data_IF_474950409858
#
_entry.id   IF_474950409858
#
_cell.length_a   1.000
_cell.length_b   1.000
_cell.length_c   1.000
_cell.angle_alpha   90.00
_cell.angle_beta   90.00
_cell.angle_gamma   90.00
#
_symmetry.space_group_name_H-M   'P 1'
#
loop_
_entity.id
_entity.type
_entity.pdbx_description
1 polymer ?
#
# COMPACT_ATOMS: atom_id res chain seq x y z
N UNK A 1 5.77 46.04 21.95
CA UNK A 1 6.93 45.57 21.43
C UNK A 1 8.12 44.97 22.09
N UNK A 2 8.66 44.08 22.50
CA UNK A 2 9.58 43.68 23.02
C UNK A 2 10.60 43.74 22.57
N UNK A 3 11.62 44.47 22.33
CA UNK A 3 12.95 44.12 21.47
C UNK A 3 12.92 43.05 21.64
N UNK A 4 14.31 42.29 20.15
CA UNK A 4 14.22 40.86 20.58
C UNK A 4 16.06 41.37 21.23
N UNK A 5 16.26 40.57 22.46
CA UNK A 5 17.50 40.77 22.78
C UNK A 5 19.00 40.87 21.80
N UNK A 6 18.45 39.66 20.97
CA UNK A 6 19.43 39.03 19.86
C UNK A 6 19.83 40.69 19.04
N UNK A 7 19.43 41.68 19.10
CA UNK A 7 19.23 42.80 17.80
C UNK A 7 19.28 44.36 18.66
N UNK A 8 19.14 44.19 20.42
CA UNK A 8 19.35 45.27 21.14
C UNK A 8 20.41 45.84 21.31
N UNK A 9 21.99 45.54 20.90
CA UNK A 9 23.23 45.69 21.22
C UNK A 9 23.46 46.76 19.72
N UNK A 10 22.51 46.54 18.71
CA UNK A 10 23.20 47.25 16.93
C UNK A 10 22.72 48.81 17.33
N UNK A 11 23.51 49.53 17.46
CA UNK A 11 23.20 50.62 17.41
C UNK A 11 22.38 50.85 15.82
N UNK A 12 21.37 52.11 15.42
CA UNK A 12 20.47 51.95 14.66
C UNK A 12 19.38 51.04 14.76
N UNK A 13 18.58 50.01 15.19
CA UNK A 13 17.79 49.22 14.77
C UNK A 13 16.27 50.05 14.29
N UNK A 14 15.60 49.93 13.53
CA UNK A 14 14.30 50.56 12.83
C UNK A 14 13.24 49.53 14.16
N UNK A 15 12.51 50.67 14.11
CA UNK A 15 10.90 50.46 15.21
C UNK A 15 10.05 50.47 14.24
N UNK A 16 10.03 51.01 13.26
CA UNK A 16 8.43 50.12 12.59
C UNK A 16 8.06 49.61 12.51
N UNK A 17 6.59 49.38 12.21
CA UNK A 17 5.84 47.80 11.85
C UNK A 17 6.93 46.84 10.85
N UNK A 18 6.90 45.95 11.31
CA UNK A 18 7.61 44.66 10.60
C UNK A 18 6.89 44.41 8.92
N UNK A 19 5.88 44.62 9.27
CA UNK A 19 4.77 43.89 7.92
C UNK A 19 3.96 45.77 7.61
N UNK A 20 4.43 46.70 6.28
CA UNK A 20 3.13 47.50 5.81
C UNK A 20 2.49 46.62 4.84
N UNK A 21 1.50 46.35 5.06
CA UNK A 21 0.55 45.50 4.42
C UNK A 21 -0.83 46.57 4.00
N UNK A 22 -1.41 46.43 3.15
CA UNK A 22 -2.74 46.90 2.84
C UNK A 22 -3.89 46.16 3.40
N UNK A 23 -4.95 47.32 3.63
CA UNK A 23 -6.06 46.07 4.77
C UNK A 23 -6.56 45.07 4.15
N UNK A 24 -7.01 43.90 4.07
CA UNK A 24 -7.25 43.12 3.74
C UNK A 24 -8.87 42.95 2.89
N UNK A 25 -8.68 42.92 1.61
CA UNK A 25 -10.27 43.38 1.11
C UNK A 25 -10.78 41.86 0.78
N UNK A 26 -11.67 41.57 1.85
CA UNK A 26 -12.34 40.22 1.87
C UNK A 26 -12.78 40.39 0.62
N UNK A 27 -11.62 39.48 -0.53
CA UNK A 27 -12.17 38.87 -1.43
C UNK A 27 -12.98 37.89 -1.31
N UNK A 28 -13.50 37.21 -0.47
CA UNK A 28 -13.74 35.82 0.70
C UNK A 28 -15.71 35.74 0.45
N UNK A 29 -16.05 36.69 0.10
CA UNK A 29 -17.47 36.95 -0.21
C UNK A 29 -17.98 36.68 -1.09
N UNK A 30 -16.98 36.10 -2.59
CA UNK A 30 -17.69 35.87 -3.77
C UNK A 30 -18.27 34.40 -3.70
N UNK A 31 -19.47 33.98 -3.88
CA UNK A 31 -20.08 32.80 -3.93
C UNK A 31 -20.19 32.80 -5.52
N UNK A 32 -19.35 33.31 -6.16
CA UNK A 32 -19.20 32.86 -7.40
C UNK A 32 -18.63 31.61 -7.63
N UNK A 33 -19.10 30.58 -7.92
CA UNK A 33 -18.41 28.81 -8.50
C UNK A 33 -17.85 29.40 -9.66
N UNK A 34 -15.93 29.52 -9.62
CA UNK A 34 -15.06 29.44 -10.93
C UNK A 34 -15.48 28.21 -11.35
N UNK A 35 -16.69 27.93 -11.89
CA UNK A 35 -16.85 26.78 -13.12
C UNK A 35 -16.08 26.94 -13.94
N UNK A 36 -14.49 25.95 -13.74
CA UNK A 36 -13.90 25.40 -14.36
C UNK A 36 -12.79 24.62 -14.34
N UNK A 37 -12.64 23.59 -12.80
CA UNK A 37 -12.01 22.57 -13.09
C UNK A 37 -12.75 21.35 -12.60
N UNK A 38 -12.61 21.00 -14.17
CA UNK A 38 -12.98 19.13 -14.26
C UNK A 38 -12.13 18.49 -13.51
N UNK A 39 -12.05 18.60 -12.31
CA UNK A 39 -11.02 17.56 -11.39
C UNK A 39 -11.15 15.84 -12.21
N UNK A 40 -11.08 15.59 -12.62
CA UNK A 40 -10.43 14.00 -12.97
C UNK A 40 -10.27 13.28 -11.50
N UNK A 41 -11.32 13.29 -10.50
CA UNK A 41 -11.17 12.51 -9.50
C UNK A 41 -11.80 11.33 -9.94
N UNK A 42 -11.05 9.85 -10.00
CA UNK A 42 -10.87 8.77 -9.86
C UNK A 42 -10.96 8.20 -8.25
N UNK A 43 -12.64 8.67 -7.95
CA UNK A 43 -13.37 7.70 -6.49
C UNK A 43 -14.61 8.67 -6.40
N UNK A 44 -15.30 8.57 -7.59
CA UNK A 44 -17.06 9.35 -7.14
C UNK A 44 -17.73 8.25 -6.43
N UNK A 45 -17.67 8.37 -5.62
CA UNK A 45 -18.31 7.64 -4.33
C UNK A 45 -19.59 7.63 -4.88
N UNK A 46 -20.73 6.46 -4.50
CA UNK A 46 -21.98 5.79 -5.26
C UNK A 46 -23.12 7.06 -4.38
N UNK A 47 -23.12 8.23 -4.89
CA UNK A 47 -24.25 9.58 -4.72
C UNK A 47 -24.60 9.87 -5.78
N UNK A 48 -25.96 9.52 -6.04
CA UNK A 48 -27.23 9.82 -6.90
C UNK A 48 -27.31 11.56 -6.73
N UNK A 49 -27.04 12.28 -8.03
CA UNK A 49 -27.47 13.32 -7.89
C UNK A 49 -27.87 12.93 -9.66
N UNK A 50 -29.42 12.76 -9.86
CA UNK A 50 -29.86 13.16 -10.78
C UNK A 50 -30.17 14.91 -10.78
N UNK A 51 -29.59 15.50 -10.83
CA UNK A 51 -29.72 16.53 -11.28
C UNK A 51 -29.23 17.48 -12.52
N UNK A 52 -30.05 17.35 -14.03
CA UNK A 52 -29.94 18.33 -15.01
C UNK A 52 -28.76 17.68 -15.67
N UNK A 53 -28.71 16.67 -16.65
CA UNK A 53 -27.98 16.17 -17.55
C UNK A 53 -28.96 15.73 -19.00
N UNK A 54 -29.71 16.36 -19.06
CA UNK A 54 -30.92 16.79 -20.38
C UNK A 54 -30.32 17.26 -21.30
N UNK A 55 -29.42 17.78 -21.74
CA UNK A 55 -28.68 18.91 -22.87
C UNK A 55 -27.50 18.92 -23.29
N UNK A 56 -27.36 16.99 -23.04
CA UNK A 56 -26.69 16.93 -24.55
C UNK A 56 -27.58 15.44 -25.82
N UNK A 57 -28.57 16.00 -26.61
CA UNK A 57 -29.55 14.87 -27.13
C UNK A 57 -28.33 14.22 -28.13
N UNK A 58 -27.97 12.71 -27.62
CA UNK A 58 -27.50 12.11 -28.17
C UNK A 58 -26.31 11.08 -27.55
N UNK A 59 -25.83 11.61 -26.46
CA UNK A 59 -24.89 10.51 -25.36
C UNK A 59 -25.33 10.43 -24.40
N UNK A 60 -25.61 8.67 -24.07
CA UNK A 60 -26.26 7.93 -23.13
C UNK A 60 -24.90 8.19 -22.23
N UNK A 61 -25.07 9.04 -21.25
CA UNK A 61 -23.91 8.92 -19.62
C UNK A 61 -24.74 8.00 -18.72
N UNK A 62 -24.99 6.60 -18.55
CA UNK A 62 -25.01 5.67 -17.86
C UNK A 62 -23.89 5.11 -17.19
N UNK A 63 -23.45 5.48 -16.19
CA UNK A 63 -22.41 5.70 -15.10
C UNK A 63 -22.31 3.84 -14.64
N UNK A 64 -20.92 3.70 -15.07
CA UNK A 64 -20.81 1.61 -14.89
C UNK A 64 -20.92 2.01 -13.38
N UNK A 65 -21.57 0.66 -12.88
CA UNK A 65 -21.52 0.75 -11.34
C UNK A 65 -20.97 -0.51 -11.23
N UNK A 66 -19.61 -0.77 -10.73
CA UNK A 66 -18.48 -1.73 -10.53
C UNK A 66 -18.58 -2.81 -10.08
N UNK A 67 -19.55 -2.91 -9.11
CA UNK A 67 -20.24 -3.58 -8.04
C UNK A 67 -20.95 -4.77 -8.48
N UNK A 68 -22.01 -3.88 -9.29
CA UNK A 68 -23.31 -4.52 -10.43
C UNK A 68 -22.80 -5.68 -11.82
N UNK A 69 -21.72 -4.69 -12.37
CA UNK A 69 -20.87 -5.20 -13.66
C UNK A 69 -20.26 -6.48 -12.64
N UNK A 70 -19.49 -6.22 -10.97
CA UNK A 70 -18.52 -7.69 -10.77
C UNK A 70 -19.75 -8.53 -10.45
N UNK A 71 -20.62 -8.52 -9.97
CA UNK A 71 -21.64 -9.52 -10.32
C UNK A 71 -21.90 -9.98 -11.33
N UNK A 72 -22.20 -9.93 -12.01
CA UNK A 72 -22.58 -10.05 -13.65
C UNK A 72 -21.38 -10.70 -14.47
N UNK A 73 -20.23 -10.26 -14.11
CA UNK A 73 -19.05 -10.66 -14.74
C UNK A 73 -18.22 -11.87 -13.53
N UNK A 74 -18.28 -12.20 -12.32
CA UNK A 74 -17.44 -12.63 -11.64
C UNK A 74 -18.06 -14.41 -12.13
N UNK A 75 -19.37 -15.22 -12.66
CA UNK A 75 -19.55 -16.55 -12.83
C UNK A 75 -18.52 -16.64 -14.37
N UNK A 76 -18.38 -15.49 -15.36
CA UNK A 76 -18.07 -15.59 -16.63
C UNK A 76 -16.44 -16.37 -16.29
N UNK A 77 -15.80 -17.60 -16.69
CA UNK A 77 -14.39 -17.74 -16.68
C UNK A 77 -14.09 -17.77 -18.11
N UNK A 78 -13.05 -17.40 -18.34
CA UNK A 78 -12.52 -17.08 -20.48
C UNK A 78 -11.63 -18.15 -19.93
N UNK A 79 -11.51 -19.12 -21.07
CA UNK A 79 -10.29 -19.70 -21.66
C UNK A 79 -9.73 -19.16 -23.16
N UNK A 80 -8.02 -19.35 -22.81
CA UNK A 80 -7.11 -18.75 -23.56
C UNK A 80 -6.34 -19.31 -24.02
N UNK A 81 -6.49 -20.34 -23.73
CA UNK A 81 -5.43 -21.60 -24.10
C UNK A 81 -5.22 -22.06 -25.58
N UNK A 82 -6.26 -21.88 -26.20
CA UNK A 82 -6.19 -22.09 -27.77
C UNK A 82 -6.40 -20.57 -29.15
N UNK A 83 -6.73 -19.57 -28.13
CA UNK A 83 -7.10 -18.63 -28.81
C UNK A 83 -5.44 -18.06 -29.90
N UNK A 84 -6.06 -17.84 -31.06
CA UNK A 84 -4.73 -16.93 -31.65
C UNK A 84 -5.11 -16.40 -32.69
N UNK A 85 -4.63 -15.27 -32.57
CA UNK A 85 -4.70 -13.93 -33.38
C UNK A 85 -4.10 -13.68 -34.73
N UNK A 86 -3.01 -14.69 -34.83
CA UNK A 86 -2.09 -14.77 -35.61
C UNK A 86 -3.03 -15.14 -36.86
N UNK A 87 -3.17 -13.65 -38.02
CA UNK A 87 -3.89 -13.79 -38.95
C UNK A 87 -3.58 -15.15 -40.04
N UNK A 88 -3.57 -16.42 -39.73
CA UNK A 88 -3.05 -17.44 -40.40
C UNK A 88 -4.46 -17.75 -41.00
N UNK A 89 -4.93 -17.31 -42.96
CA UNK A 89 -6.26 -17.49 -42.83
C UNK A 89 -6.39 -18.71 -43.46
N UNK A 90 -5.59 -19.50 -43.14
CA UNK A 90 -5.59 -21.37 -43.50
C UNK A 90 -6.54 -22.17 -42.52
N UNK A 91 -6.68 -21.46 -40.96
CA UNK A 91 -7.08 -22.06 -40.14
C UNK A 91 -8.20 -21.01 -39.17
N UNK A 92 -9.66 -22.17 -38.70
CA UNK A 92 -10.56 -21.73 -38.52
C UNK A 92 -10.03 -20.88 -37.29
N UNK A 93 -10.46 -19.42 -37.03
CA UNK A 93 -10.12 -18.41 -36.13
C UNK A 93 -10.37 -18.89 -34.47
N UNK A 94 -9.33 -18.78 -34.29
CA UNK A 94 -9.13 -19.54 -32.75
C UNK A 94 -9.38 -18.47 -31.73
N UNK A 95 -10.37 -18.50 -31.31
CA UNK A 95 -10.75 -16.42 -30.05
C UNK A 95 -11.21 -17.33 -29.12
N UNK A 96 -11.57 -16.51 -27.90
CA UNK A 96 -11.62 -16.44 -26.61
C UNK A 96 -12.92 -17.38 -26.69
N UNK A 97 -13.00 -18.43 -25.34
CA UNK A 97 -14.09 -19.43 -25.01
C UNK A 97 -14.76 -18.60 -23.51
N UNK A 98 -15.68 -17.81 -23.75
CA UNK A 98 -16.10 -17.74 -22.88
C UNK A 98 -17.40 -18.90 -22.00
N UNK A 99 -17.20 -19.74 -21.09
CA UNK A 99 -18.22 -20.22 -20.31
C UNK A 99 -18.74 -19.67 -18.74
N UNK A 100 -19.99 -19.65 -19.22
CA UNK A 100 -20.50 -18.93 -17.78
C UNK A 100 -21.53 -19.53 -17.21
N UNK A 101 -21.71 -21.53 -17.96
CA UNK A 101 -22.31 -22.64 -17.51
C UNK A 101 -21.72 -23.83 -16.22
N UNK A 102 -22.11 -23.88 -15.39
CA UNK A 102 -21.53 -25.10 -14.36
C UNK A 102 -20.38 -26.13 -14.85
N UNK A 103 -19.56 -26.07 -13.84
CA UNK A 103 -18.54 -26.81 -14.13
C UNK A 103 -18.99 -28.18 -13.54
N UNK A 104 -18.13 -29.25 -14.08
CA UNK A 104 -18.46 -31.16 -13.37
C UNK A 104 -17.13 -30.92 -13.69
N UNK A 105 -16.85 -31.56 -12.02
CA UNK A 105 -15.87 -32.10 -11.47
C UNK A 105 -15.78 -33.30 -11.82
N UNK A 106 -14.45 -33.94 -12.02
CA UNK A 106 -14.02 -35.54 -12.32
C UNK A 106 -13.39 -35.77 -11.45
N UNK A 107 -14.39 -37.16 -11.08
CA UNK A 107 -13.43 -38.07 -10.17
C UNK A 107 -12.19 -38.04 -9.78
N UNK A 108 -11.03 -37.15 -10.84
CA UNK A 108 -9.54 -36.92 -11.40
C UNK A 108 -9.53 -36.11 -10.63
N UNK A 109 -10.15 -35.31 -10.29
CA UNK A 109 -9.96 -33.57 -9.70
C UNK A 109 -9.65 -33.01 -10.91
N UNK A 110 -9.94 -32.96 -11.84
CA UNK A 110 -9.76 -31.98 -13.22
C UNK A 110 -11.04 -31.16 -13.19
N UNK A 111 -11.01 -29.81 -13.37
CA UNK A 111 -12.19 -29.88 -13.83
C UNK A 111 -12.32 -29.17 -15.66
N UNK A 112 -13.48 -29.76 -15.65
CA UNK A 112 -13.73 -30.07 -16.95
C UNK A 112 -14.66 -28.53 -17.45
N UNK A 113 -14.62 -28.18 -18.17
CA UNK A 113 -15.30 -26.75 -19.23
C UNK A 113 -15.98 -27.13 -20.15
N UNK A 114 -17.40 -26.70 -20.20
CA UNK A 114 -17.51 -27.07 -21.86
C UNK A 114 -19.30 -27.08 -21.67
N UNK A 115 -19.85 -26.74 -22.80
CA UNK A 115 -21.54 -27.36 -23.28
C UNK A 115 -21.13 -28.60 -24.11
N UNK A 116 -21.87 -29.51 -22.89
CA UNK A 116 -21.85 -30.69 -23.41
C UNK A 116 -22.86 -31.33 -23.94
N UNK A 117 -23.29 -30.12 -25.08
CA UNK A 117 -24.57 -30.60 -26.15
C UNK A 117 -23.61 -30.83 -26.90
N UNK A 118 -23.88 -32.49 -27.41
CA UNK A 118 -23.59 -33.91 -27.93
C UNK A 118 -23.23 -33.95 -29.83
N UNK A 119 -23.36 -32.07 -30.55
CA UNK A 119 -23.67 -32.07 -31.95
C UNK A 119 -22.85 -31.19 -32.09
N UNK A 120 -21.75 -30.86 -31.64
CA UNK A 120 -20.69 -29.79 -32.33
C UNK A 120 -19.13 -30.02 -32.11
N UNK A 121 -18.89 -30.17 -31.11
CA UNK A 121 -18.11 -30.27 -30.54
C UNK A 121 -16.81 -31.43 -30.35
N UNK A 122 -15.39 -31.64 -31.47
CA UNK A 122 -14.91 -32.96 -31.62
C UNK A 122 -14.93 -33.70 -30.40
N UNK A 123 -15.26 -35.12 -30.84
CA UNK A 123 -15.17 -36.02 -29.76
C UNK A 123 -13.67 -36.31 -28.82
N UNK A 124 -13.87 -36.18 -27.62
CA UNK A 124 -12.67 -35.68 -26.72
C UNK A 124 -11.97 -36.73 -26.82
N UNK A 125 -10.24 -36.82 -26.89
CA UNK A 125 -9.55 -38.11 -27.49
C UNK A 125 -9.57 -39.31 -26.77
N UNK A 126 -10.44 -39.13 -25.65
CA UNK A 126 -9.92 -40.63 -24.76
C UNK A 126 -11.89 -41.06 -25.98
N UNK A 127 -12.90 -40.59 -25.94
CA UNK A 127 -14.51 -41.04 -26.93
C UNK A 127 -13.68 -41.44 -28.18
N UNK A 128 -12.57 -40.81 -28.61
CA UNK A 128 -12.33 -40.65 -30.17
C UNK A 128 -11.29 -42.11 -29.71
N UNK A 129 -10.76 -42.28 -29.09
CA UNK A 129 -9.66 -43.76 -28.73
C UNK A 129 -10.79 -44.79 -28.41
N UNK A 130 -11.70 -44.67 -28.06
CA UNK A 130 -13.04 -45.65 -27.47
C UNK A 130 -13.33 -46.11 -28.73
N UNK A 131 -13.93 -44.98 -29.61
CA UNK A 131 -14.64 -45.70 -30.98
C UNK A 131 -13.50 -45.88 -32.00
N UNK A 132 -12.58 -45.45 -32.00
CA UNK A 132 -11.39 -46.30 -32.96
C UNK A 132 -11.18 -47.87 -32.25
N UNK A 133 -10.81 -47.83 -30.99
CA UNK A 133 -10.96 -49.02 -30.62
C UNK A 133 -12.09 -50.22 -31.22
N UNK A 134 -13.37 -49.77 -31.43
CA UNK A 134 -14.82 -50.44 -31.48
C UNK A 134 -14.37 -50.96 -33.20
N UNK A 135 -14.20 -49.81 -34.06
CA UNK A 135 -14.26 -49.76 -35.24
C UNK A 135 -12.56 -51.02 -35.72
N UNK A 136 -11.87 -50.91 -35.10
CA UNK A 136 -10.79 -51.78 -35.07
C UNK A 136 -10.66 -53.10 -34.61
N UNK A 137 -12.11 -53.79 -33.61
CA UNK A 137 -12.12 -54.28 -33.32
C UNK A 137 -13.48 -55.15 -34.28
N UNK A 138 -14.04 -54.44 -34.69
CA UNK A 138 -15.14 -54.74 -35.68
C UNK A 138 -14.57 -55.16 -36.98
N UNK A 139 -13.44 -54.34 -37.60
CA UNK A 139 -12.92 -54.94 -39.00
C UNK A 139 -12.27 -56.29 -38.03
N UNK A 140 -11.44 -56.46 -37.19
CA UNK A 140 -10.70 -57.77 -36.76
C UNK A 140 -11.78 -59.25 -37.00
N UNK A 141 -12.88 -58.61 -36.45
CA UNK A 141 -14.05 -59.64 -36.44
C UNK A 141 -14.35 -60.03 -37.91
N UNK A 142 -14.80 -59.05 -38.72
CA UNK A 142 -14.73 -59.23 -39.88
C UNK A 142 -13.79 -60.41 -40.79
N UNK A 143 -12.57 -59.33 -40.90
CA UNK A 143 -11.65 -60.34 -41.21
C UNK A 143 -11.13 -61.88 -40.67
N UNK A 144 -11.53 -62.36 -39.47
CA UNK A 144 -11.88 -63.45 -38.58
C UNK A 144 -13.03 -64.27 -39.00
N UNK A 145 -14.41 -64.09 -39.82
CA UNK A 145 -15.47 -64.20 -40.42
C UNK A 145 -14.86 -64.92 -41.74
N UNK A 146 -13.70 -63.89 -42.74
CA UNK A 146 -13.70 -63.87 -43.74
C UNK A 146 -12.49 -64.95 -43.98
N UNK A 147 -11.66 -65.16 -42.80
CA UNK A 147 -10.73 -66.42 -42.92
C UNK A 147 -11.53 -67.91 -43.05
N UNK A 148 -12.05 -67.58 -41.61
CA UNK A 148 -13.40 -68.81 -41.85
C UNK A 148 -14.32 -69.26 -43.29
N UNK A 149 -14.69 -68.11 -43.39
CA UNK A 149 -15.16 -68.08 -44.84
C UNK A 149 -14.14 -68.77 -46.22
N UNK A 150 -12.29 -68.75 -45.96
CA UNK A 150 -12.24 -68.79 -47.12
C UNK A 150 -11.03 -69.77 -47.27
N UNK A 151 -12.00 -71.36 -47.39
CA UNK A 151 -10.95 -72.21 -47.97
C UNK A 151 -11.11 -72.97 -49.10
N UNK A 152 -10.42 -71.60 -50.33
CA UNK A 152 -10.61 -72.26 -51.84
C UNK A 152 -10.17 -70.95 -52.46
N UNK A 153 -8.46 -71.34 -52.71
CA UNK A 153 -8.49 -69.84 -54.17
C UNK A 153 -7.16 -69.16 -53.55
N UNK A 154 -5.88 -69.58 -53.98
CA UNK A 154 -4.62 -68.85 -54.40
C UNK A 154 -4.05 -67.45 -54.00
N UNK A 155 -2.70 -67.82 -53.88
CA UNK A 155 -1.86 -66.60 -53.06
C UNK A 155 -1.64 -65.16 -53.50
N UNK A 156 -2.15 -64.52 -52.25
CA UNK A 156 -1.18 -63.38 -52.05
C UNK A 156 -1.99 -62.66 -51.07
N UNK A 157 -0.85 -62.29 -49.69
CA UNK A 157 -1.34 -61.32 -48.67
C UNK A 157 -2.61 -61.32 -47.89
N UNK A 158 -3.40 -62.44 -47.70
CA UNK A 158 -4.06 -62.06 -46.55
C UNK A 158 -3.93 -61.99 -44.75
N UNK A 159 -2.39 -63.12 -44.55
CA UNK A 159 -1.96 -62.91 -43.11
C UNK A 159 -1.27 -61.69 -42.95
N UNK A 160 -0.91 -60.79 -44.01
CA UNK A 160 -0.05 -59.54 -43.32
C UNK A 160 -1.61 -59.07 -42.75
N UNK A 161 -2.74 -58.56 -43.41
CA UNK A 161 -3.60 -57.61 -43.22
C UNK A 161 -4.16 -58.27 -42.01
N UNK A 162 -3.96 -59.32 -41.50
CA UNK A 162 -4.42 -59.68 -40.15
C UNK A 162 -3.21 -59.07 -38.67
N UNK A 163 -1.63 -59.41 -39.08
CA UNK A 163 -0.88 -59.02 -38.39
C UNK A 163 -0.85 -57.14 -38.33
N UNK A 164 -1.37 -56.60 -39.67
CA UNK A 164 -1.44 -55.18 -39.42
C UNK A 164 -2.43 -54.51 -38.45
N UNK A 165 -3.57 -55.50 -38.68
CA UNK A 165 -4.66 -55.07 -37.40
C UNK A 165 -4.47 -55.35 -36.12
N UNK A 166 -3.80 -56.49 -35.67
CA UNK A 166 -3.14 -56.75 -34.63
C UNK A 166 -1.82 -55.79 -33.97
N UNK A 167 -1.05 -55.31 -35.41
CA UNK A 167 -0.12 -54.68 -35.15
C UNK A 167 -0.80 -52.85 -34.25
N UNK A 168 -1.78 -52.47 -34.87
CA UNK A 168 -2.64 -51.00 -34.75
C UNK A 168 -3.15 -51.45 -33.14
N UNK A 169 -3.93 -52.41 -33.06
CA UNK A 169 -4.45 -52.74 -31.87
C UNK A 169 -3.01 -52.75 -30.83
N UNK A 170 -1.60 -53.18 -30.91
CA UNK A 170 -1.10 -52.83 -30.05
C UNK A 170 -0.69 -51.99 -29.81
N UNK A 171 -0.31 -50.63 -31.12
CA UNK A 171 -0.15 -49.35 -31.15
C UNK A 171 -0.88 -48.86 -30.26
N UNK A 172 -2.48 -48.87 -30.55
CA UNK A 172 -3.67 -48.21 -29.81
C UNK A 172 -3.35 -48.50 -28.26
N UNK A 173 -3.27 -49.62 -28.15
CA UNK A 173 -2.82 -50.00 -26.48
C UNK A 173 -2.11 -49.71 -25.97
N UNK A 174 -0.66 -49.32 -26.40
CA UNK A 174 0.67 -48.81 -26.17
C UNK A 174 0.50 -47.45 -25.67
N UNK A 175 -0.32 -46.46 -26.81
CA UNK A 175 -0.98 -44.93 -26.70
C UNK A 175 -1.34 -44.85 -25.42
N UNK A 176 -2.62 -46.27 -25.15
CA UNK A 176 -3.38 -46.26 -24.12
C UNK A 176 -2.90 -45.88 -22.42
N UNK A 177 -1.77 -47.01 -22.71
CA UNK A 177 -1.26 -47.30 -21.29
C UNK A 177 0.13 -46.32 -20.99
N UNK A 178 0.71 -45.68 -22.15
CA UNK A 178 0.99 -44.30 -22.05
C UNK A 178 0.77 -43.32 -20.73
N UNK A 179 -0.53 -43.95 -20.87
CA UNK A 179 -1.50 -42.38 -20.27
C UNK A 179 -2.16 -43.13 -18.78
N UNK A 180 -1.87 -44.75 -18.54
CA UNK A 180 -2.39 -45.20 -17.28
C UNK A 180 -1.56 -44.64 -16.02
N UNK A 181 -2.24 -44.86 -15.03
CA UNK A 181 -1.80 -44.29 -13.62
C UNK A 181 0.02 -44.42 -13.32
N UNK A 182 0.54 -45.16 -14.02
CA UNK A 182 1.94 -46.05 -13.42
C UNK A 182 2.93 -44.58 -13.80
N UNK A 183 2.60 -44.08 -14.85
CA UNK A 183 3.76 -42.85 -14.71
C UNK A 183 3.48 -41.44 -13.71
N UNK A 184 4.39 -41.78 -12.37
CA UNK A 184 4.87 -40.89 -11.52
C UNK A 184 4.49 -39.80 -12.18
N UNK A 185 3.57 -38.92 -11.98
CA UNK A 185 3.54 -37.64 -12.78
C UNK A 185 4.41 -36.79 -12.09
N UNK A 186 5.04 -35.38 -13.26
CA UNK A 186 6.04 -34.02 -12.63
C UNK A 186 5.08 -34.01 -11.33
N UNK A 187 3.83 -33.89 -11.38
CA UNK A 187 3.63 -33.22 -10.09
C UNK A 187 3.59 -34.09 -8.70
N UNK A 188 4.25 -35.57 -8.92
CA UNK A 188 4.39 -36.25 -7.68
C UNK A 188 5.65 -36.29 -7.47
N UNK A 189 6.45 -35.23 -8.27
CA UNK A 189 7.73 -35.19 -7.88
C UNK A 189 8.21 -33.91 -7.48
N UNK A 190 6.99 -33.06 -7.70
CA UNK A 190 7.26 -31.60 -7.99
C UNK A 190 6.48 -31.65 -6.01
N UNK A 191 5.36 -31.99 -5.59
CA UNK A 191 5.38 -32.45 -4.44
C UNK A 191 5.97 -33.10 -3.97
N UNK A 192 6.85 -34.00 -3.77
CA UNK A 192 8.14 -34.33 -3.11
C UNK A 192 8.81 -33.11 -3.11
N UNK A 193 9.03 -32.11 -3.88
CA UNK A 193 10.48 -31.26 -3.92
C UNK A 193 9.85 -29.94 -3.26
N UNK A 194 8.54 -29.96 -2.94
CA UNK A 194 7.73 -28.91 -2.16
C UNK A 194 7.40 -29.47 -0.65
N UNK A 195 7.28 -30.77 -0.47
CA UNK A 195 7.26 -31.22 0.74
C UNK A 195 8.82 -31.00 0.96
N UNK A 196 9.41 -30.90 0.52
CA UNK A 196 11.16 -31.29 1.23
C UNK A 196 12.31 -29.91 1.00
N UNK A 197 11.31 -28.32 -0.16
CA UNK A 197 11.66 -27.42 -0.62
C UNK A 197 11.22 -26.50 0.14
N UNK A 198 11.00 -25.84 1.36
CA UNK A 198 11.58 -24.54 1.88
C UNK A 198 12.32 -25.06 2.94
N UNK A 199 13.49 -25.42 3.26
CA UNK A 199 14.40 -25.17 3.98
C UNK A 199 15.04 -23.50 4.59
N UNK A 200 13.71 -23.16 5.17
CA UNK A 200 14.03 -21.87 6.04
C UNK A 200 15.50 -22.84 6.98
N UNK A 201 16.61 -22.29 6.99
CA UNK A 201 17.52 -22.34 7.65
C UNK A 201 17.38 -22.91 9.05
N UNK A 202 18.23 -24.70 9.30
CA UNK A 202 17.41 -24.81 10.60
C UNK A 202 18.21 -26.34 10.07
N UNK A 203 19.28 -26.30 11.11
CA UNK A 203 19.71 -27.84 11.19
C UNK A 203 19.35 -29.12 11.24
N UNK A 204 19.05 -29.93 10.47
CA UNK A 204 18.40 -31.54 10.01
C UNK A 204 18.49 -32.01 11.33
N UNK A 205 17.00 -32.49 12.10
CA UNK A 205 16.79 -33.67 13.04
C UNK A 205 16.98 -34.85 12.56
N UNK A 206 18.33 -35.38 13.14
CA UNK A 206 18.69 -36.91 13.26
C UNK A 206 17.87 -37.29 14.67
N UNK A 207 16.92 -38.38 14.38
CA UNK A 207 16.25 -38.99 15.81
C UNK A 207 16.98 -39.54 16.43
N UNK A 208 16.39 -38.78 17.88
CA UNK A 208 16.73 -39.38 19.25
C UNK A 208 17.53 -40.18 19.76
N UNK A 209 18.58 -39.73 20.38
CA UNK A 209 19.18 -40.40 21.71
C UNK A 209 18.38 -40.03 23.25
N UNK A 210 18.02 -41.66 23.78
CA UNK A 210 17.61 -41.47 25.13
C UNK A 210 18.75 -41.01 25.80
N UNK A 211 18.50 -39.80 26.70
CA UNK A 211 19.43 -39.43 27.85
C UNK A 211 20.27 -37.61 27.62
N UNK A 212 19.68 -36.96 27.20
CA UNK A 212 19.77 -35.26 27.27
C UNK A 212 18.25 -34.57 27.74
N UNK A 213 18.78 -33.35 27.78
CA UNK A 213 17.99 -32.87 28.99
C UNK A 213 16.60 -31.73 28.15
N UNK A 214 15.30 -32.29 27.82
CA UNK A 214 14.67 -31.66 27.45
C UNK A 214 14.58 -30.54 26.83
N UNK A 215 15.38 -30.28 25.86
CA UNK A 215 15.71 -28.52 25.42
C UNK A 215 14.18 -28.63 24.36
N UNK A 216 13.55 -27.76 24.68
CA UNK A 216 12.12 -27.26 23.92
C UNK A 216 13.02 -26.20 23.16
N UNK A 217 12.92 -26.46 21.88
CA UNK A 217 12.95 -25.81 20.89
C UNK A 217 11.53 -24.70 20.59
N UNK A 218 11.06 -23.64 21.64
CA UNK A 218 10.19 -23.08 20.50
C UNK A 218 10.31 -22.48 19.33
N UNK A 219 9.76 -23.13 18.60
CA UNK A 219 9.69 -22.95 16.97
C UNK A 219 9.10 -21.83 16.44
N UNK A 220 8.99 -20.34 17.20
CA UNK A 220 8.52 -18.69 16.85
C UNK A 220 8.57 -18.66 15.21
N UNK A 221 7.77 -18.36 14.83
CA UNK A 221 7.29 -17.80 13.75
C UNK A 221 6.93 -16.34 13.96
N UNK A 222 8.35 -15.60 12.86
CA UNK A 222 8.08 -14.48 13.27
C UNK A 222 7.11 -13.91 12.48
N UNK A 223 6.93 -14.05 10.96
CA UNK A 223 5.59 -13.97 10.33
C UNK A 223 4.52 -14.08 10.41
N UNK A 224 4.18 -14.47 11.78
CA UNK A 224 3.04 -14.80 12.21
C UNK A 224 2.58 -13.54 13.49
N UNK A 225 3.33 -13.54 13.92
CA UNK A 225 3.43 -12.19 14.66
C UNK A 225 2.73 -10.33 14.12
N UNK A 226 3.87 -10.13 12.72
CA UNK A 226 3.69 -8.95 11.72
C UNK A 226 2.38 -9.08 10.96
N UNK A 227 1.74 -10.30 10.47
CA UNK A 227 0.53 -10.64 9.84
C UNK A 227 -0.18 -10.38 11.13
N UNK A 228 -0.49 -10.94 12.39
CA UNK A 228 -1.31 -10.71 12.93
C UNK A 228 -0.97 -9.38 13.72
N UNK A 229 -0.18 -8.29 13.89
CA UNK A 229 -0.26 -6.93 13.74
C UNK A 229 -0.90 -6.18 12.73
N UNK A 230 -0.90 -6.53 11.52
CA UNK A 230 -1.32 -6.44 10.44
C UNK A 230 -2.80 -6.47 10.16
N UNK A 231 -3.21 -7.48 10.61
CA UNK A 231 -4.53 -7.90 10.82
C UNK A 231 -5.32 -7.03 11.99
N UNK A 232 -4.60 -6.75 13.09
CA UNK A 232 -5.25 -6.17 13.96
C UNK A 232 -5.11 -4.68 13.54
N UNK A 233 -4.35 -4.15 12.95
CA UNK A 233 -4.02 -2.85 12.07
C UNK A 233 -5.69 -2.40 11.08
N UNK A 234 -5.79 -3.55 10.68
CA UNK A 234 -6.58 -3.50 9.07
C UNK A 234 -7.91 -3.63 10.40
N UNK A 235 -8.11 -4.26 10.90
CA UNK A 235 -9.81 -4.29 12.21
C UNK A 235 -9.85 -3.03 12.40
N UNK A 236 -8.66 -2.30 13.01
CA UNK A 236 -9.12 -0.89 13.46
C UNK A 236 -9.59 0.19 12.46
N UNK A 237 -8.84 0.05 11.24
CA UNK A 237 -8.57 0.44 10.44
C UNK A 237 -10.26 0.82 9.37
N UNK A 238 -10.73 -0.37 9.52
CA UNK A 238 -12.17 -0.65 8.77
C UNK A 238 -13.10 -0.04 10.44
N UNK A 239 -12.65 -0.07 11.35
CA UNK A 239 -13.97 0.37 12.37
C UNK A 239 -13.72 1.77 11.99
N UNK A 240 -12.82 2.18 12.19
CA UNK A 240 -11.89 3.86 12.02
C UNK A 240 -13.28 4.25 10.40
N UNK A 241 -12.42 3.44 9.23
CA UNK A 241 -13.86 4.10 8.11
C UNK A 241 -15.09 3.63 8.67
N UNK A 242 -15.52 2.64 9.16
CA UNK A 242 -17.25 2.85 9.38
C UNK A 242 -17.58 4.01 10.42
N UNK A 243 -16.76 4.44 11.45
CA UNK A 243 -17.34 5.43 12.11
C UNK A 243 -17.16 7.08 11.29
N UNK A 244 -15.79 7.43 10.56
CA UNK A 244 -15.69 8.41 9.36
C UNK A 244 -17.07 8.00 8.44
N UNK A 245 -17.64 6.99 7.86
CA UNK A 245 -18.40 7.27 6.83
C UNK A 245 -19.88 7.32 8.36
N UNK A 246 -19.98 7.23 9.46
CA UNK A 246 -20.50 7.80 10.07
C UNK A 246 -21.29 8.91 10.39
N UNK A 247 -19.78 9.46 11.05
CA UNK A 247 -19.79 10.84 11.18
C UNK A 247 -19.79 11.95 9.74
N UNK A 248 -19.42 11.27 8.36
CA UNK A 248 -19.75 11.48 7.49
C UNK A 248 -18.48 12.85 7.03
N UNK A 249 -17.51 13.03 7.76
CA UNK A 249 -15.88 13.58 7.41
C UNK A 249 -15.26 13.37 6.22
N UNK A 250 -16.35 13.43 5.11
CA UNK A 250 -15.68 13.33 3.90
C UNK A 250 -15.05 14.79 3.74
N UNK A 251 -13.39 14.66 2.93
CA UNK A 251 -12.51 15.93 2.59
C UNK A 251 -13.03 16.67 1.92
N UNK A 252 -13.88 16.06 0.93
CA UNK A 252 -14.71 17.01 0.16
C UNK A 252 -16.09 17.86 0.44
N UNK A 253 -16.34 17.60 1.86
CA UNK A 253 -16.96 18.77 2.88
C UNK A 253 -16.30 19.60 3.22
N UNK A 254 -14.75 19.39 3.35
CA UNK A 254 -14.30 20.72 3.91
C UNK A 254 -14.45 21.72 3.57
N UNK A 255 -14.59 22.45 1.97
CA UNK A 255 -14.92 23.94 2.18
C UNK A 255 -15.81 24.38 1.98
N UNK A 256 -16.96 23.87 2.60
CA UNK A 256 -18.80 24.55 2.75
C UNK A 256 -18.78 25.04 4.26
N UNK A 257 -17.87 24.42 4.75
CA UNK A 257 -17.98 24.86 5.99
C UNK A 257 -17.34 25.29 6.75
N UNK A 258 -17.69 26.58 7.03
CA UNK A 258 -17.02 27.87 7.58
C UNK A 258 -15.50 28.68 7.41
N UNK A 259 -15.65 30.03 7.57
CA UNK A 259 -14.35 30.71 7.24
C UNK A 259 -13.06 30.06 6.95
N UNK A 260 -12.97 29.22 8.31
CA UNK A 260 -11.77 28.70 8.63
C UNK A 260 -11.28 27.05 9.03
N UNK A 261 -11.91 26.76 7.80
CA UNK A 261 -11.13 25.13 7.51
C UNK A 261 -11.61 24.26 8.64
N UNK A 262 -12.18 24.47 9.80
CA UNK A 262 -11.74 23.39 10.80
C UNK A 262 -13.03 23.54 10.69
N UNK A 263 -13.28 21.75 10.79
CA UNK A 263 -14.77 20.41 10.93
C UNK A 263 -15.88 21.72 12.16
N UNK A 264 -17.05 22.34 12.23
CA UNK A 264 -17.97 22.35 13.32
C UNK A 264 -17.74 21.19 14.45
N UNK A 265 -17.54 21.82 15.37
CA UNK A 265 -17.80 20.50 16.59
C UNK A 265 -18.76 19.86 16.40
N UNK A 266 -19.03 18.77 16.30
CA UNK A 266 -20.43 17.95 16.41
C UNK A 266 -21.13 17.98 17.81
N UNK A 267 -20.82 17.67 19.10
CA UNK A 267 -21.06 18.19 19.68
C UNK A 267 -21.72 19.45 20.53
N UNK A 268 -21.17 20.29 20.43
CA UNK A 268 -22.00 21.60 19.97
C UNK A 268 -23.10 22.28 19.28
N UNK A 269 -22.74 21.42 17.80
CA UNK A 269 -24.00 21.98 17.40
C UNK A 269 -25.20 20.83 17.77
N UNK A 270 -24.90 19.45 18.14
CA UNK A 270 -25.65 19.17 18.72
C UNK A 270 -26.53 19.24 19.78
N UNK A 271 -25.66 20.21 20.83
CA UNK A 271 -26.30 20.85 22.05
C UNK A 271 -27.23 22.29 21.50
N UNK A 272 -26.74 22.96 20.80
CA UNK A 272 -27.16 24.17 20.45
C UNK A 272 -28.72 23.42 19.26
N UNK A 273 -28.78 22.08 18.79
CA UNK A 273 -29.63 21.94 18.28
C UNK A 273 -30.97 21.40 19.25
N UNK A 274 -30.03 20.67 20.60
CA UNK A 274 -31.29 19.79 21.57
C UNK A 274 -31.87 21.12 22.50
N UNK A 275 -30.83 22.15 22.75
CA UNK A 275 -31.50 23.62 23.01
C UNK A 275 -32.45 24.41 22.12
N UNK A 276 -32.68 24.15 21.08
CA UNK A 276 -33.58 24.70 19.74
C UNK A 276 -34.61 23.44 20.17
N UNK A 277 -34.52 22.90 19.80
CA UNK A 277 -35.80 21.33 19.93
C UNK A 277 -36.15 21.39 21.56
N UNK A 278 -35.57 21.35 22.92
CA UNK A 278 -36.33 21.51 24.09
C UNK A 278 -36.95 23.20 23.90
N UNK A 279 -36.60 24.15 23.77
CA UNK A 279 -36.96 25.30 23.34
C UNK A 279 -38.34 25.33 22.62
N UNK A 280 -38.43 24.61 21.51
CA UNK A 280 -39.81 24.36 20.82
C UNK A 280 -40.56 23.16 21.57
N UNK A 281 -39.71 22.28 22.17
CA UNK A 281 -41.13 21.33 22.97
C UNK A 281 -41.57 21.82 24.68
N UNK A 282 -40.65 22.65 25.28
CA UNK A 282 -41.26 23.36 26.33
C UNK A 282 -41.79 24.29 26.27
N UNK A 283 -41.40 25.46 25.10
CA UNK A 283 -42.43 26.65 25.36
C UNK A 283 -43.13 26.54 24.46
N UNK A 284 -44.49 26.43 25.01
CA UNK A 284 -46.08 27.22 24.25
C UNK A 284 -45.70 28.68 23.71
N UNK A 285 -46.36 28.77 22.41
CA UNK A 285 -45.94 29.98 22.17
C UNK A 285 -46.65 31.39 22.82
N UNK A 286 -47.30 31.18 23.88
CA UNK A 286 -47.51 31.92 24.94
C UNK A 286 -46.54 32.36 26.15
N UNK A 287 -45.53 31.49 26.35
CA UNK A 287 -44.39 31.47 27.48
C UNK A 287 -43.35 32.45 26.67
N UNK A 288 -43.04 32.21 25.33
CA UNK A 288 -42.35 32.71 24.59
C UNK A 288 -43.01 34.08 24.27
N UNK A 289 -43.81 34.63 24.19
CA UNK A 289 -44.38 36.01 24.14
C UNK A 289 -44.31 36.71 25.44
N UNK A 290 -44.12 35.87 26.82
CA UNK A 290 -44.15 36.66 27.71
C UNK A 290 -42.95 36.91 28.51
N UNK A 291 -41.85 36.00 27.82
CA UNK A 291 -40.61 36.22 28.35
C UNK A 291 -39.75 37.11 26.86
N UNK A 292 -40.31 36.97 25.59
CA UNK A 292 -40.15 38.45 24.97
C UNK A 292 -40.29 39.71 25.25
N UNK A 293 -41.60 39.77 26.20
CA UNK A 293 -42.12 40.61 26.79
C UNK A 293 -40.71 41.72 28.16
N UNK A 294 -40.69 40.03 29.09
CA UNK A 294 -39.64 40.87 29.75
C UNK A 294 -38.22 40.70 29.74
N UNK A 295 -37.97 39.96 28.72
CA UNK A 295 -36.18 40.31 27.61
C UNK A 295 -36.27 42.13 27.29
N UNK A 296 -37.42 42.23 26.92
CA UNK A 296 -37.32 43.61 26.47
C UNK A 296 -37.53 44.96 27.67
N UNK A 297 -38.09 44.52 28.60
CA UNK A 297 -38.31 45.32 30.17
C UNK A 297 -37.08 45.20 30.66
N UNK A 298 -36.05 44.22 30.55
CA UNK A 298 -35.02 44.16 31.54
C UNK A 298 -33.78 44.59 30.39
N UNK A 299 -33.91 44.78 29.33
CA UNK A 299 -32.76 45.67 27.81
C UNK A 299 -33.29 46.82 28.37
N UNK A 300 -34.74 47.50 28.48
CA UNK A 300 -35.20 48.97 29.06
C UNK A 300 -34.17 49.36 30.62
N UNK A 301 -34.29 48.25 31.23
CA UNK A 301 -33.70 49.34 32.44
C UNK A 301 -32.20 48.75 32.59
N UNK A 302 -31.79 47.95 31.30
CA UNK A 302 -30.38 47.75 31.41
C UNK A 302 -29.77 48.88 30.77
N UNK A 303 -30.74 49.37 29.53
CA UNK A 303 -30.20 51.13 28.82
C UNK A 303 -30.17 51.73 29.80
N UNK A 304 -31.52 51.98 30.73
CA UNK A 304 -31.74 52.71 31.87
C UNK A 304 -30.19 53.00 32.96
N UNK A 305 -29.67 51.93 33.09
CA UNK A 305 -28.45 51.98 34.01
C UNK A 305 -27.21 52.45 33.18
N UNK A 306 -27.12 51.52 31.82
CA UNK A 306 -26.17 52.15 31.05
C UNK A 306 -26.24 53.79 31.40
N UNK A 307 -27.44 54.53 31.16
CA UNK A 307 -27.36 56.17 30.96
C UNK A 307 -26.94 56.48 32.25
N UNK A 308 -27.41 55.75 33.25
CA UNK A 308 -27.17 56.32 34.77
C UNK A 308 -25.95 55.78 35.42
N UNK A 309 -25.14 55.00 34.37
CA UNK A 309 -24.01 55.13 34.75
C UNK A 309 -22.97 55.74 33.94
N UNK A 310 -23.27 56.35 32.69
CA UNK A 310 -22.63 57.38 32.07
C UNK A 310 -22.92 58.40 32.34
N UNK A 311 -23.65 59.26 33.06
CA UNK A 311 -24.19 60.37 33.85
C UNK A 311 -23.58 60.25 35.24
N UNK A 312 -22.77 58.84 35.58
CA UNK A 312 -22.50 59.17 37.09
C UNK A 312 -21.35 59.25 36.63
N UNK A 313 -20.70 59.18 35.30
CA UNK A 313 -19.42 58.93 35.27
C UNK A 313 -19.16 60.60 34.46
N UNK A 314 -19.65 60.73 33.66
CA UNK A 314 -19.57 62.03 33.42
C UNK A 314 -19.46 63.15 34.51
N UNK A 315 -20.66 62.81 35.60
CA UNK A 315 -20.31 63.83 36.87
C UNK A 315 -19.09 63.67 37.53
N UNK A 316 -18.74 62.13 37.60
CA UNK A 316 -17.28 62.06 38.12
C UNK A 316 -16.13 62.61 37.17
N UNK A 317 -16.19 62.88 35.94
CA UNK A 317 -15.12 63.23 34.90
C UNK A 317 -15.28 64.97 35.26
N UNK A 318 -16.37 65.70 35.60
CA UNK A 318 -16.51 67.10 36.23
C UNK A 318 -15.83 67.29 37.47
N UNK A 319 -15.88 66.46 38.75
CA UNK A 319 -15.65 67.02 39.34
C UNK A 319 -14.22 66.04 39.81
N UNK A 320 -13.83 65.62 38.46
CA UNK A 320 -12.30 65.60 38.35
C UNK A 320 -11.42 66.89 37.91
N UNK A 321 -12.41 67.31 36.92
CA UNK A 321 -12.07 68.34 36.00
C UNK A 321 -12.05 70.06 37.26
N UNK A 322 -12.93 69.87 38.50
CA UNK A 322 -12.90 70.74 39.64
C UNK A 322 -11.86 70.44 40.81
N UNK A 323 -11.00 69.49 40.23
CA UNK A 323 -9.31 69.64 41.24
C UNK A 323 -9.70 68.64 42.34
N UNK A 324 -10.79 67.75 42.47
CA UNK A 324 -10.67 67.11 44.20
C UNK A 324 -10.15 65.87 43.72
N UNK A 325 -8.69 65.78 43.81
CA UNK A 325 -8.05 64.26 43.33
C UNK A 325 -9.23 63.10 44.62
N UNK A 326 -9.56 62.34 43.92
CA UNK A 326 -10.65 61.50 44.40
C UNK A 326 -9.52 60.27 43.38
N UNK A 327 -8.92 59.44 44.31
CA UNK A 327 -8.45 57.71 43.77
C UNK A 327 -6.95 57.41 42.71
N UNK A 328 -6.09 57.45 43.53
CA UNK A 328 -4.89 56.38 42.34
C UNK A 328 -5.36 54.80 42.45
N UNK A 329 -6.39 54.76 43.24
CA UNK A 329 -6.73 53.36 42.93
C UNK A 329 -7.67 53.09 41.72
N UNK A 330 -8.15 54.02 40.79
CA UNK A 330 -8.78 54.03 39.64
C UNK A 330 -7.56 53.88 38.47
N UNK A 331 -6.49 54.23 38.25
CA UNK A 331 -5.67 54.36 37.22
C UNK A 331 -4.77 53.06 37.29
N UNK A 332 -4.52 52.82 38.69
CA UNK A 332 -4.51 50.90 38.71
C UNK A 332 -5.33 50.06 38.19
N UNK A 333 -6.18 50.62 38.38
CA UNK A 333 -7.92 49.02 38.19
C UNK A 333 -7.60 49.26 36.68
N UNK A 334 -7.23 50.88 35.87
CA UNK A 334 -7.37 50.89 34.53
C UNK A 334 -6.44 50.37 33.93
N UNK A 335 -4.87 50.43 34.29
CA UNK A 335 -4.45 49.56 34.10
C UNK A 335 -3.98 47.71 34.17
N UNK A 336 -4.69 47.29 34.98
CA UNK A 336 -4.71 46.40 35.69
C UNK A 336 -5.91 45.34 34.78
N UNK A 337 -7.47 46.34 34.48
CA UNK A 337 -8.27 45.80 33.51
C UNK A 337 -7.54 46.28 31.92
N UNK A 338 -6.59 47.14 31.28
CA UNK A 338 -5.80 47.41 30.05
C UNK A 338 -5.05 45.35 30.41
N UNK A 339 -4.51 45.19 31.30
CA UNK A 339 -3.70 43.72 31.19
C UNK A 339 -4.24 42.72 31.17
N UNK A 340 -5.81 42.28 31.88
CA UNK A 340 -6.45 41.50 31.89
C UNK A 340 -7.28 41.32 30.36
N UNK A 341 -7.64 42.61 29.77
CA UNK A 341 -8.25 42.94 28.65
C UNK A 341 -7.06 42.07 27.54
N UNK A 342 -5.86 42.51 27.55
CA UNK A 342 -5.13 41.75 27.21
C UNK A 342 -4.62 40.47 27.35
N UNK A 343 -4.79 39.63 28.59
CA UNK A 343 -5.30 38.15 28.74
C UNK A 343 -6.13 37.16 27.96
N UNK A 344 -7.51 38.31 28.10
CA UNK A 344 -8.51 37.81 27.58
C UNK A 344 -8.49 37.57 25.65
N UNK A 345 -7.71 38.48 25.78
CA UNK A 345 -7.62 38.93 24.07
C UNK A 345 -6.50 37.48 23.71
N UNK A 346 -5.84 36.88 24.80
CA UNK A 346 -4.63 35.72 24.51
C UNK A 346 -5.21 34.70 24.86
N UNK A 347 -6.56 34.42 25.53
CA UNK A 347 -7.50 33.69 26.07
C UNK A 347 -8.07 32.73 24.80
N UNK A 348 -8.62 33.21 23.62
CA UNK A 348 -8.98 32.84 22.39
C UNK A 348 -7.73 31.38 22.01
N UNK A 349 -6.95 32.25 22.15
CA UNK A 349 -5.72 31.52 21.13
C UNK A 349 -4.73 30.41 22.02
N UNK A 350 -5.57 30.59 23.29
CA UNK A 350 -4.62 29.35 24.38
C UNK A 350 -5.26 28.70 23.78
N UNK A 351 -6.73 28.67 24.14
CA UNK A 351 -7.88 27.68 24.75
C UNK A 351 -8.30 27.28 22.89
N UNK A 352 -7.65 27.71 21.52
CA UNK A 352 -7.50 26.71 20.48
C UNK A 352 -6.54 26.08 20.46
N UNK A 353 -5.60 26.06 21.20
CA UNK A 353 -4.00 25.33 21.15
C UNK A 353 -3.99 24.48 21.96
N UNK A 354 -4.40 24.54 23.12
CA UNK A 354 -4.67 23.58 24.45
C UNK A 354 -5.31 21.98 24.05
N UNK A 355 -6.14 22.28 23.20
CA UNK A 355 -6.65 21.03 22.89
C UNK A 355 -5.88 20.00 22.07
N UNK A 356 -4.75 21.00 21.37
CA UNK A 356 -4.36 20.06 20.06
C UNK A 356 -2.60 19.89 20.41
N UNK A 357 -2.48 20.36 21.98
CA UNK A 357 -1.28 20.08 22.37
C UNK A 357 -0.96 18.43 22.93
N UNK A 358 -2.30 17.91 23.60
CA UNK A 358 -2.12 16.52 23.95
C UNK A 358 -1.78 15.39 22.18
N UNK A 359 -2.44 15.63 21.63
CA UNK A 359 -2.49 14.63 20.27
C UNK A 359 -0.75 15.50 19.75
N UNK A 360 -0.40 15.96 19.59
CA UNK A 360 0.78 16.70 19.34
C UNK A 360 1.96 15.51 20.02
N UNK A 361 1.57 15.79 21.10
CA UNK A 361 2.59 14.85 22.37
C UNK A 361 3.02 13.69 22.09
N UNK A 362 1.69 12.78 21.60
CA UNK A 362 1.62 11.64 21.79
C UNK A 362 1.98 10.99 20.04
N UNK A 363 1.84 12.18 19.18
CA UNK A 363 2.59 12.25 17.63
C UNK A 363 4.10 12.43 17.98
N UNK A 364 4.78 13.22 18.74
CA UNK A 364 5.80 13.55 19.20
C UNK A 364 6.53 11.73 19.95
N UNK A 365 6.04 11.64 20.90
CA UNK A 365 6.22 10.10 21.47
C UNK A 365 6.23 9.19 20.68
N UNK A 366 4.99 8.54 19.41
CA UNK A 366 5.62 7.71 18.81
C UNK A 366 6.94 8.28 17.64
N UNK A 367 6.88 9.36 17.12
CA UNK A 367 7.74 9.87 16.34
C UNK A 367 9.18 10.18 17.06
N UNK A 368 9.60 9.98 18.52
CA UNK A 368 10.69 9.93 19.51
C UNK A 368 11.71 8.72 18.91
N UNK A 369 10.74 7.44 18.89
CA UNK A 369 11.54 6.59 18.47
C UNK A 369 12.11 6.40 17.10
N UNK A 370 10.89 6.95 16.28
CA UNK A 370 11.65 7.43 14.84
C UNK A 370 13.17 8.17 14.34
N UNK A 371 12.97 9.09 15.84
CA UNK A 371 13.88 10.63 15.98
C UNK A 371 15.41 9.56 16.28
N UNK A 372 15.06 8.32 17.46
CA UNK A 372 16.00 7.83 18.51
C UNK A 372 16.74 6.87 17.15
N UNK A 373 15.81 6.15 16.34
CA UNK A 373 16.67 5.40 15.37
C UNK A 373 17.34 6.09 14.15
N UNK A 374 16.59 6.99 13.97
CA UNK A 374 17.82 8.05 12.82
C UNK A 374 18.83 8.68 13.18
N UNK A 375 18.58 8.91 14.33
CA UNK A 375 20.31 9.34 15.45
C UNK A 375 21.18 8.13 15.62
N UNK A 376 20.89 7.24 15.63
CA UNK A 376 21.63 5.96 15.83
C UNK A 376 21.82 5.17 13.96
N UNK A 377 21.22 5.88 13.32
CA UNK A 377 21.08 5.08 11.66
C UNK A 377 22.75 6.05 11.57
N UNK A 378 22.32 7.59 11.51
CA UNK A 378 23.12 8.42 11.08
C UNK A 378 24.20 8.42 11.71
N UNK A 379 24.56 8.08 12.85
CA UNK A 379 25.90 7.55 13.68
C UNK A 379 26.60 6.27 13.51
N UNK A 380 25.91 5.35 13.12
CA UNK A 380 26.43 4.35 12.50
C UNK A 380 27.31 4.12 11.04
N UNK A 381 26.25 5.31 10.38
CA UNK A 381 26.27 5.27 8.48
C UNK A 381 27.68 6.41 8.86
N UNK A 382 28.24 7.17 9.74
CA UNK A 382 29.24 7.53 10.15
C UNK A 382 30.35 6.87 10.72
N UNK A 383 30.22 5.70 11.36
CA UNK A 383 31.24 4.68 11.76
C UNK A 383 31.38 3.80 10.52
N UNK A 384 30.58 3.42 9.62
CA UNK A 384 31.09 3.02 8.44
C UNK A 384 31.29 3.53 7.93
N UNK A 385 31.54 5.08 7.57
CA UNK A 385 32.34 6.12 6.45
C UNK A 385 33.56 6.03 7.23
N UNK A 386 33.63 6.61 8.48
CA UNK A 386 35.08 6.18 9.06
C UNK A 386 35.37 4.71 8.69
N UNK A 387 35.26 3.78 8.96
CA UNK A 387 35.98 2.26 8.64
C UNK A 387 36.23 2.23 7.28
N UNK A 388 35.48 2.65 5.99
CA UNK A 388 35.75 2.49 4.74
C UNK A 388 36.85 3.74 4.15
N UNK A 389 36.82 4.53 4.75
CA UNK A 389 38.35 5.37 4.78
C UNK A 389 39.45 4.84 5.54
N UNK A 390 39.10 4.32 6.56
CA UNK A 390 40.46 3.71 6.98
C UNK A 390 40.47 2.20 6.31
N UNK A 391 39.64 1.25 5.58
CA UNK A 391 39.98 0.56 5.06
C UNK A 391 40.64 0.36 3.54
N UNK A 392 39.73 1.88 2.80
CA UNK A 392 40.92 2.76 1.70
C UNK A 392 42.34 2.87 1.80
N UNK A 393 42.75 3.26 3.01
CA UNK A 393 44.23 3.96 3.47
C UNK A 393 44.81 2.74 3.79
N UNK A 394 44.74 1.31 4.43
CA UNK A 394 44.79 0.39 4.23
C UNK A 394 45.41 -0.10 3.33
N UNK A 395 44.52 -0.30 1.95
CA UNK A 395 44.59 -1.13 0.67
C UNK A 395 45.79 -0.10 0.23
N UNK A 396 45.32 1.03 0.01
CA UNK A 396 46.70 1.96 -0.15
C UNK A 396 48.14 1.40 0.34
N UNK A 397 48.48 1.75 1.39
CA UNK A 397 49.50 0.84 2.20
C UNK A 397 50.22 -0.92 2.04
N UNK A 398 48.75 -1.61 1.60
CA UNK A 398 49.41 -2.64 0.99
C UNK A 398 49.51 -2.68 -0.54
N UNK A 399 48.68 -1.82 -1.03
CA UNK A 399 49.40 -1.71 -2.37
C UNK A 399 51.28 -0.99 -2.61
N UNK A 400 51.12 -0.24 -1.87
CA UNK A 400 52.54 -0.02 -1.54
C UNK A 400 53.60 -0.93 -1.13
N UNK A 401 53.11 -1.84 -0.48
CA UNK A 401 53.79 -2.87 0.02
C UNK A 401 54.13 -3.94 -0.71
N UNK A 402 53.17 -3.97 -1.64
CA UNK A 402 53.28 -4.54 -2.57
C UNK A 402 54.31 -4.66 -3.77
N UNK A 403 54.38 -3.10 -4.17
CA UNK A 403 54.71 -2.63 -4.88
C UNK A 403 56.60 -2.64 -4.11
N UNK A 404 56.88 -2.73 -2.90
CA UNK A 404 58.26 -2.44 -2.20
C UNK A 404 58.53 -3.90 -2.70
N UNK A 405 57.67 -4.80 -2.74
CA UNK A 405 58.17 -6.31 -2.72
C UNK A 405 58.09 -6.65 -3.63
N UNK A 406 57.50 -6.61 -5.15
CA UNK A 406 57.54 -6.28 -6.64
C UNK A 406 59.20 -6.00 -6.80
N UNK A 407 59.81 -5.02 -5.97
CA UNK A 407 60.97 -4.08 -6.26
C UNK A 407 61.94 -5.09 -5.89
N UNK A 408 61.54 -5.55 -4.20
CA UNK A 408 63.02 -6.14 -3.92
C UNK A 408 62.98 -7.85 -4.68
N UNK A 409 61.55 -8.09 -5.34
CA UNK A 409 61.73 -9.46 -5.91
C UNK A 409 62.37 -8.97 -7.02
N UNK A 410 62.03 -8.30 -7.87
CA UNK A 410 62.96 -7.93 -9.06
C UNK A 410 64.29 -7.62 -8.41
N UNK A 411 64.96 -7.36 -7.79
CA UNK A 411 66.29 -6.73 -7.24
C UNK A 411 67.09 -8.51 -6.85
N UNK A 412 65.91 -9.13 -5.82
CA UNK A 412 66.59 -10.70 -5.81
C UNK A 412 66.55 -11.06 -7.08
N UNK A 413 66.31 -11.09 -8.06
CA UNK A 413 66.22 -12.12 -9.47
C UNK A 413 67.15 -11.46 -10.07
N UNK A 414 67.56 -9.99 -10.15
CA UNK A 414 68.66 -9.96 -10.80
C UNK A 414 69.60 -9.88 -10.51
N UNK A 415 70.00 -10.30 -8.61
CA UNK A 415 71.19 -10.53 -7.96
C UNK A 415 71.31 -12.03 -8.04
N UNK A 416 69.87 -12.76 -8.21
CA UNK A 416 70.23 -14.60 -8.19
C UNK A 416 70.48 -14.63 -9.79
N UNK A 417 70.14 -14.06 -10.70
CA UNK A 417 70.60 -14.34 -11.75
C UNK A 417 72.00 -13.94 -12.37
N UNK A 418 72.71 -12.89 -11.53
CA UNK A 418 73.89 -12.24 -11.45
C UNK A 418 74.79 -13.52 -10.42
N UNK A 419 74.42 -13.98 -9.36
CA UNK A 419 74.87 -15.32 -8.65
C UNK A 419 74.86 -16.44 -9.50
N UNK A 420 73.95 -16.94 -10.59
CA UNK A 420 74.09 -17.91 -11.14
C UNK A 420 74.74 -17.57 -12.20
N UNK A 421 74.97 -16.65 -13.24
CA UNK A 421 76.61 -16.69 -13.98
C UNK A 421 77.64 -16.40 -13.19
N UNK A 422 77.74 -16.15 -11.80
CA UNK A 422 78.94 -16.24 -11.34
C UNK A 422 79.61 -17.68 -10.85
N UNK A 423 78.34 -18.69 -10.45
CA UNK A 423 78.45 -19.98 -10.59
C UNK A 423 78.90 -20.41 -11.68
N UNK A 424 78.40 -20.29 -12.49
CA UNK A 424 78.36 -20.84 -14.35
C UNK A 424 80.01 -20.34 -14.94
N UNK A 425 80.52 -19.39 -14.56
CA UNK A 425 81.73 -19.08 -14.73
C UNK A 425 82.52 -19.82 -13.51
N UNK A 426 82.49 -19.79 -12.64
CA UNK A 426 83.44 -20.98 -11.75
C UNK A 426 83.14 -22.34 -12.09
N UNK A 427 81.92 -23.20 -12.46
CA UNK A 427 81.77 -24.19 -13.04
C UNK A 427 82.62 -24.38 -14.38
N UNK A 428 82.62 -23.76 -14.96
CA UNK A 428 83.25 -23.28 -16.52
C UNK A 428 85.02 -23.11 -16.13
N UNK A 429 84.98 -22.11 -15.41
CA UNK A 429 86.50 -22.39 -15.12
C UNK A 429 86.76 -23.78 -13.93
N UNK A 430 86.01 -24.65 -13.30
CA UNK A 430 86.70 -25.59 -13.22
C UNK A 430 86.62 -26.74 -14.00
N UNK A 431 85.43 -26.84 -14.87
CA UNK A 431 85.58 -27.73 -15.75
C UNK A 431 87.15 -27.59 -17.27
N UNK A 432 87.41 -26.12 -17.14
CA UNK A 432 88.34 -26.05 -18.35
C UNK A 432 89.88 -26.74 -17.13
N UNK A 433 90.07 -26.47 -16.02
CA UNK A 433 90.96 -27.03 -14.92
C UNK A 433 90.86 -28.49 -15.30
N UNK A 434 90.09 -29.21 -15.02
CA UNK A 434 89.59 -30.44 -15.49
C UNK A 434 90.37 -31.02 -16.37
N UNK A 435 89.74 -29.95 -18.14
CA UNK A 435 89.78 -30.81 -19.44
C UNK A 435 91.57 -30.76 -19.42
N UNK A 436 92.46 -29.64 -18.38
CA UNK A 436 94.15 -29.31 -18.57
C UNK A 436 94.68 -30.25 -17.86
N UNK A 437 93.90 -31.58 -16.87
CA UNK A 437 94.79 -31.86 -15.83
C UNK A 437 94.38 -33.75 -16.88
#
# INVERSE_FOLDING_TARGET
MTANRKYAALPDLDSAPDLYETPELTDDNSTAPTGRARSDSASSSYKDFDEDDEEAPGISRSRLHPNEARHLFAPAQIDARDADFSDRVTAKRKSYKASTRRQRNREDGTEEYGDFSDDEDGESLERKVARLRREIEEVKEEYAKRQAAGQDGDELGPEDLGQDVTALNKMLDGMSVRKGPTNKSAGGKFAKDLGTGIKANGPPQTALGNGEAATYTITYAPTYQQSHALAKAADFDGRLALLEKALGISAAELPSSTANGIPKPILPTLDTLQRQISVILESTPSSLDSIGRRVRSLAKEAEDLEMARKRAKVAQDELRASGVDVAEDEDEDSEQTAKINALYGTLPTIENIAPLLPPLLERLRSLRAIHADAATASGSLDQVEKQQAEMAADIKKWRDGLEKVEEALEQGEKVSIGNMKAIEGWVKELEQKMENL
#
